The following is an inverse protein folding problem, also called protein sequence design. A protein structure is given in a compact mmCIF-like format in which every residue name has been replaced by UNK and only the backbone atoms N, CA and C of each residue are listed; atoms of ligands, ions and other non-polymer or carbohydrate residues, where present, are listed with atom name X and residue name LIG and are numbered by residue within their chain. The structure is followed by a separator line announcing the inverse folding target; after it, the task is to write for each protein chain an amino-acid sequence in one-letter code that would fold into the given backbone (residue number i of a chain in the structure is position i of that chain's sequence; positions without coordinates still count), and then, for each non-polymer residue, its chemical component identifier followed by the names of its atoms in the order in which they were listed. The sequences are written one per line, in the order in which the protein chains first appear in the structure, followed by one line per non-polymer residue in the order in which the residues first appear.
data_IF_904337535927
#
_entry.id   IF_904337535927
#
_cell.length_a   1.000
_cell.length_b   1.000
_cell.length_c   1.000
_cell.angle_alpha   90.00
_cell.angle_beta   90.00
_cell.angle_gamma   90.00
#
_symmetry.space_group_name_H-M   'P 1'
#
loop_
_entity.id
_entity.type
_entity.pdbx_description
1 polymer ?
#
# COMPACT_ATOMS: atom_id res chain seq x y z
N UNK A 1 -8.15 -2.82 10.57
CA UNK A 1 -8.72 -2.02 11.70
C UNK A 1 -7.31 -1.05 11.95
N UNK A 2 -7.34 0.02 12.56
CA UNK A 2 -5.92 0.55 12.85
C UNK A 2 -5.55 0.02 14.15
N UNK A 3 -4.39 -1.04 14.39
CA UNK A 3 -3.96 -1.39 15.73
C UNK A 3 -2.67 -0.42 16.25
N UNK A 4 -2.24 -1.23 17.56
CA UNK A 4 -1.82 0.08 18.24
C UNK A 4 -0.36 0.53 17.28
N UNK A 5 0.28 -0.27 16.82
CA UNK A 5 1.57 -0.28 15.46
C UNK A 5 0.84 1.31 14.66
N UNK A 6 0.08 1.68 13.97
CA UNK A 6 -0.48 2.90 13.38
C UNK A 6 -0.51 3.84 14.36
N UNK A 7 -1.39 3.47 15.15
CA UNK A 7 -1.80 5.39 16.29
C UNK A 7 -0.18 5.48 16.56
N UNK A 8 0.72 4.56 16.94
CA UNK A 8 1.98 5.49 17.87
C UNK A 8 3.09 6.31 16.14
N UNK A 9 2.99 5.80 14.91
CA UNK A 9 3.12 6.39 13.62
C UNK A 9 2.18 7.75 13.60
N UNK A 10 0.95 7.32 14.03
CA UNK A 10 -0.04 8.59 13.16
C UNK A 10 0.46 9.66 14.55
N UNK A 11 0.50 9.92 15.80
CA UNK A 11 0.59 10.42 16.96
C UNK A 11 2.51 11.22 16.72
N UNK A 12 3.23 10.13 16.40
CA UNK A 12 4.63 10.59 16.07
C UNK A 12 4.46 11.65 15.09
N UNK A 13 4.27 11.48 13.13
CA UNK A 13 3.93 11.73 12.70
C UNK A 13 3.17 13.47 12.32
N UNK A 14 2.37 13.08 13.23
CA UNK A 14 1.51 14.75 13.47
C UNK A 14 2.61 15.91 14.55
N UNK A 15 2.79 14.74 15.49
CA UNK A 15 3.95 15.65 16.23
C UNK A 15 5.20 16.74 15.52
N UNK A 16 5.07 15.74 14.68
CA UNK A 16 6.95 16.15 13.99
C UNK A 16 6.27 17.33 12.72
N UNK A 17 4.99 17.17 12.62
CA UNK A 17 4.50 18.05 10.81
C UNK A 17 4.15 19.21 11.78
N UNK A 18 3.25 19.12 13.30
CA UNK A 18 3.13 20.38 13.60
C UNK A 18 4.24 21.49 14.23
N UNK A 19 5.67 20.41 14.63
CA UNK A 19 6.56 21.49 14.82
C UNK A 19 7.30 21.68 13.71
N UNK A 20 7.44 21.23 12.68
CA UNK A 20 8.06 21.69 11.57
C UNK A 20 7.28 23.04 10.69
N UNK A 21 5.89 22.97 10.56
CA UNK A 21 4.68 23.98 10.77
C UNK A 21 4.80 25.25 11.50
N UNK A 22 5.06 24.73 12.50
CA UNK A 22 5.18 26.16 13.63
C UNK A 22 6.84 26.80 13.05
N UNK A 23 7.56 26.00 12.90
CA UNK A 23 9.09 26.40 12.21
C UNK A 23 9.19 27.04 10.60
N UNK A 24 7.71 26.83 10.44
CA UNK A 24 7.79 28.06 8.99
C UNK A 24 8.05 27.39 7.79
N UNK A 25 8.12 25.66 7.86
CA UNK A 25 8.19 24.55 6.56
C UNK A 25 6.89 24.55 5.78
N UNK A 26 6.82 24.69 4.82
CA UNK A 26 5.25 23.74 3.94
C UNK A 26 5.36 22.61 4.19
N UNK A 27 4.38 21.71 5.16
CA UNK A 27 4.44 20.61 5.35
C UNK A 27 3.04 19.76 4.92
N UNK A 28 3.54 18.64 4.10
CA UNK A 28 2.21 17.86 3.23
C UNK A 28 2.06 16.97 4.03
N UNK A 29 1.27 16.41 4.79
CA UNK A 29 1.01 15.16 5.92
C UNK A 29 0.14 14.22 4.76
N UNK A 30 1.21 13.00 4.23
CA UNK A 30 0.21 12.36 3.70
C UNK A 30 0.04 10.63 4.75
N UNK A 31 -1.52 10.21 4.79
CA UNK A 31 -1.81 9.07 5.03
C UNK A 31 -1.72 7.53 4.06
N UNK A 32 -0.71 7.04 3.84
CA UNK A 32 -0.06 6.33 2.83
C UNK A 32 -0.74 4.18 3.48
N UNK A 33 -2.39 4.59 3.38
CA UNK A 33 -3.08 3.74 3.65
C UNK A 33 -2.37 2.60 2.73
N UNK A 34 -2.73 1.46 3.19
CA UNK A 34 -2.87 -0.03 2.50
C UNK A 34 -3.95 -0.55 1.98
N UNK A 35 -4.31 0.21 1.00
CA UNK A 35 -5.67 -0.13 0.24
C UNK A 35 -5.61 -0.82 -0.53
N UNK A 36 -4.13 -1.27 -0.89
CA UNK A 36 -4.19 -2.64 -2.12
C UNK A 36 -3.36 -3.64 -2.03
N UNK A 37 -3.95 -5.13 -2.28
CA UNK A 37 -3.06 -6.05 -2.27
C UNK A 37 -3.86 -7.31 -2.45
N UNK A 38 -3.31 -8.55 -2.42
CA UNK A 38 -3.89 -9.99 -2.69
C UNK A 38 -4.93 -10.01 -1.47
N UNK A 39 -5.20 -9.34 -0.48
CA UNK A 39 -5.52 -9.55 1.05
C UNK A 39 -7.61 -9.15 0.30
N UNK A 40 -7.07 -8.55 -0.99
CA UNK A 40 -8.51 -7.94 -1.28
C UNK A 40 -9.60 -8.36 -2.32
N UNK A 41 -8.38 -9.55 -2.80
CA UNK A 41 -9.43 -10.56 -3.45
C UNK A 41 -10.87 -11.69 -2.92
N UNK A 42 -9.93 -11.82 -1.75
CA UNK A 42 -11.20 -12.59 -0.62
C UNK A 42 -12.16 -11.91 -0.44
N UNK A 43 -11.44 -10.15 0.62
CA UNK A 43 -12.55 -9.38 0.68
C UNK A 43 -14.13 -9.34 0.06
N UNK A 44 -13.73 -8.80 -1.50
CA UNK A 44 -14.30 -8.30 -2.97
C UNK A 44 -15.69 -9.94 -2.65
N UNK A 45 -15.05 -10.85 -3.15
CA UNK A 45 -15.94 -12.41 -2.91
C UNK A 45 -16.25 -12.20 -1.68
N UNK A 46 -15.94 -12.16 -0.36
CA UNK A 46 -16.82 -12.39 0.50
C UNK A 46 -18.07 -11.68 0.70
N UNK A 47 -18.31 -9.93 0.16
CA UNK A 47 -19.07 -9.07 -0.31
C UNK A 47 -19.90 -9.16 -1.51
N UNK A 48 -19.28 -10.12 -2.07
CA UNK A 48 -20.21 -10.72 -3.49
C UNK A 48 -21.37 -11.64 -2.91
N UNK A 49 -20.56 -12.11 -2.06
CA UNK A 49 -21.61 -13.68 -1.38
C UNK A 49 -22.57 -12.80 -0.12
N UNK A 50 -21.89 -11.95 0.66
CA UNK A 50 -22.94 -11.70 1.96
C UNK A 50 -23.37 -9.81 1.90
N UNK A 51 -22.91 -9.03 0.77
CA UNK A 51 -22.78 -7.60 0.78
C UNK A 51 -23.66 -7.87 -0.84
N UNK A 52 -24.40 -8.14 -1.78
CA UNK A 52 -24.28 -7.96 -3.56
C UNK A 52 -24.43 -6.45 -3.61
N UNK A 53 -25.07 -5.86 -2.50
CA UNK A 53 -25.42 -3.75 -2.81
C UNK A 53 -24.17 -3.75 -2.77
N UNK A 54 -22.70 -3.62 -2.28
CA UNK A 54 -21.33 -3.18 -2.40
C UNK A 54 -21.11 -3.18 -3.58
N UNK A 55 -21.37 -4.27 -4.43
CA UNK A 55 -20.69 -4.50 -5.69
C UNK A 55 -21.14 -3.53 -6.55
N UNK A 56 -22.57 -2.49 -6.36
CA UNK A 56 -22.94 -2.04 -7.16
C UNK A 56 -22.51 -0.62 -7.10
N UNK A 57 -21.54 -0.27 -8.46
CA UNK A 57 -21.21 1.64 -9.00
C UNK A 57 -21.70 2.63 -8.14
N UNK A 58 -21.11 3.58 -7.48
CA UNK A 58 -21.98 4.49 -6.42
C UNK A 58 -22.24 4.31 -5.87
N UNK A 59 -22.60 2.75 -4.48
CA UNK A 59 -22.98 2.55 -3.57
C UNK A 59 -22.56 2.69 -2.62
N UNK A 60 -20.78 2.60 -2.96
CA UNK A 60 -20.04 2.70 -1.61
C UNK A 60 -20.34 3.32 0.06
N UNK A 61 -20.84 4.58 -0.24
CA UNK A 61 -21.18 5.23 1.12
C UNK A 61 -22.97 5.01 1.43
N UNK A 62 -23.35 3.80 1.38
CA UNK A 62 -24.96 3.84 1.60
C UNK A 62 -24.82 2.39 2.05
N UNK A 63 -23.60 1.42 1.82
CA UNK A 63 -23.52 0.03 2.53
C UNK A 63 -22.97 0.40 3.59
N UNK A 64 -23.66 -0.31 4.70
CA UNK A 64 -23.29 -1.00 6.11
C UNK A 64 -22.44 -2.22 6.34
N UNK A 65 -21.18 -1.82 5.90
CA UNK A 65 -20.43 -3.10 6.36
C UNK A 65 -20.29 -3.91 7.89
N UNK A 66 -20.90 -2.57 8.63
CA UNK A 66 -20.51 -3.07 9.88
C UNK A 66 -19.19 -3.16 10.27
N UNK A 67 -18.71 -4.38 11.23
CA UNK A 67 -17.34 -4.25 12.00
C UNK A 67 -16.43 -4.96 11.29
N UNK A 68 -15.47 -3.97 10.35
CA UNK A 68 -14.70 -4.90 9.12
C UNK A 68 -13.79 -6.20 9.95
N UNK A 69 -13.22 -5.85 10.72
CA UNK A 69 -12.35 -7.21 11.78
C UNK A 69 -13.27 -8.37 11.72
N UNK A 70 -14.31 -8.07 11.60
CA UNK A 70 -15.52 -9.40 11.50
C UNK A 70 -15.44 -10.61 10.51
N UNK A 71 -15.84 -8.74 9.50
CA UNK A 71 -15.66 -9.23 7.58
C UNK A 71 -14.47 -9.96 7.13
N UNK A 72 -13.46 -8.99 7.94
CA UNK A 72 -12.17 -9.87 7.49
C UNK A 72 -11.95 -11.32 8.37
N UNK A 73 -12.15 -11.42 9.18
CA UNK A 73 -12.09 -12.46 10.06
C UNK A 73 -12.81 -14.05 8.91
N UNK A 74 -14.29 -13.59 9.03
CA UNK A 74 -15.15 -14.37 8.12
C UNK A 74 -14.30 -14.65 6.73
N UNK A 75 -14.13 -13.86 5.93
CA UNK A 75 -13.50 -13.76 4.52
C UNK A 75 -12.56 -14.98 4.60
N UNK A 76 -11.29 -14.65 5.87
CA UNK A 76 -10.30 -14.92 5.64
C UNK A 76 -10.47 -16.85 6.39
N UNK A 77 -11.16 -17.10 7.51
CA UNK A 77 -11.63 -17.71 7.77
C UNK A 77 -11.87 -19.03 6.10
N UNK A 78 -13.11 -18.26 5.47
CA UNK A 78 -13.59 -18.92 4.41
C UNK A 78 -12.23 -19.68 3.16
N UNK A 79 -11.36 -18.33 2.97
CA UNK A 79 -9.92 -18.81 2.71
C UNK A 79 -9.32 -19.78 2.74
N UNK A 80 -9.42 -19.78 4.19
CA UNK A 80 -8.46 -21.28 4.52
C UNK A 80 -9.18 -22.55 4.61
N UNK A 81 -10.38 -22.59 4.41
CA UNK A 81 -11.14 -23.61 4.05
C UNK A 81 -11.88 -24.37 3.44
N UNK A 82 -12.28 -23.31 2.50
CA UNK A 82 -13.29 -23.41 1.16
C UNK A 82 -12.35 -23.45 -0.03
N UNK A 83 -11.78 -24.38 -0.78
CA UNK A 83 -10.99 -24.56 -1.99
C UNK A 83 -11.46 -23.50 -3.16
N UNK A 84 -13.22 -23.74 -3.07
CA UNK A 84 -14.05 -22.93 -4.23
C UNK A 84 -13.65 -21.12 -4.11
N UNK A 85 -13.57 -21.19 -2.40
CA UNK A 85 -13.71 -19.85 -2.22
C UNK A 85 -12.27 -19.41 -2.56
N UNK A 86 -11.56 -19.77 -1.96
CA UNK A 86 -9.88 -19.68 -2.71
C UNK A 86 -9.75 -19.48 -4.06
N UNK A 87 -10.26 -20.47 -4.98
CA UNK A 87 -9.89 -19.76 -6.27
C UNK A 87 -10.97 -18.55 -6.64
N UNK A 88 -11.94 -18.39 -6.10
CA UNK A 88 -12.49 -17.23 -6.64
C UNK A 88 -12.01 -16.31 -6.04
N UNK A 89 -11.97 -15.95 -5.38
CA UNK A 89 -10.62 -14.96 -4.52
C UNK A 89 -9.53 -14.59 -5.22
N UNK A 90 -8.34 -15.17 -5.89
CA UNK A 90 -7.50 -15.74 -6.56
C UNK A 90 -7.96 -14.71 -7.70
N UNK A 91 -9.14 -15.17 -8.33
CA UNK A 91 -9.89 -14.49 -9.77
C UNK A 91 -10.53 -13.17 -9.02
N UNK A 92 -10.67 -13.15 -8.01
CA UNK A 92 -11.30 -11.75 -7.29
C UNK A 92 -10.07 -10.26 -7.11
N UNK A 93 -8.74 -11.03 -7.29
CA UNK A 93 -8.02 -10.32 -7.41
C UNK A 93 -7.48 -9.79 -8.75
N UNK A 94 -7.26 -10.56 -9.73
CA UNK A 94 -7.42 -9.97 -11.03
C UNK A 94 -7.97 -9.41 -11.54
N UNK A 95 -9.46 -9.62 -11.46
CA UNK A 95 -10.77 -8.48 -11.64
C UNK A 95 -10.29 -7.38 -11.20
N UNK A 96 -10.03 -7.24 -9.96
CA UNK A 96 -9.86 -5.96 -9.20
C UNK A 96 -8.76 -4.63 -10.11
N UNK A 97 -7.48 -5.14 -10.15
CA UNK A 97 -6.37 -5.36 -10.39
C UNK A 97 -6.38 -4.51 -12.19
N UNK A 98 -7.91 -5.62 -12.63
CA UNK A 98 -8.47 -5.53 -14.30
C UNK A 98 -9.58 -4.41 -14.33
N UNK A 99 -9.78 -3.67 -13.15
CA UNK A 99 -10.56 -2.57 -13.44
C UNK A 99 -12.02 -3.18 -13.76
N UNK A 100 -12.27 -4.27 -13.24
CA UNK A 100 -13.95 -4.52 -13.05
C UNK A 100 -14.89 -4.01 -12.26
N UNK A 101 -15.71 -3.35 -12.92
CA UNK A 101 -16.29 -2.55 -12.06
C UNK A 101 -17.31 -2.68 -10.84
N UNK A 102 -17.91 -4.22 -10.73
CA UNK A 102 -18.28 -4.48 -9.32
C UNK A 102 -17.21 -5.00 -8.22
N UNK A 103 -15.97 -5.51 -8.91
CA UNK A 103 -14.93 -5.47 -8.22
C UNK A 103 -14.86 -4.03 -7.71
N UNK A 104 -14.34 -3.24 -8.17
CA UNK A 104 -13.62 -2.22 -7.94
C UNK A 104 -15.01 -1.50 -7.29
N UNK A 105 -16.57 -1.90 -7.65
CA UNK A 105 -17.40 -1.04 -6.71
C UNK A 105 -17.50 -1.69 -4.87
N UNK A 106 -16.90 -3.00 -4.93
CA UNK A 106 -16.81 -3.52 -3.28
C UNK A 106 -15.64 -3.13 -3.20
N UNK A 107 -14.48 -3.08 -3.40
CA UNK A 107 -12.94 -2.34 -2.93
C UNK A 107 -13.44 -0.65 -2.73
N UNK A 108 -14.02 -0.17 -3.65
CA UNK A 108 -14.43 1.21 -2.58
C UNK A 108 -15.26 1.61 -1.46
N UNK A 109 -16.33 0.67 -1.22
CA UNK A 109 -16.71 0.48 0.24
C UNK A 109 -16.40 -0.01 1.18
N UNK A 110 -15.14 -1.51 0.67
CA UNK A 110 -14.37 -1.88 2.28
C UNK A 110 -13.39 -0.19 2.73
N UNK A 111 -12.89 0.46 1.47
CA UNK A 111 -12.25 1.72 1.84
C UNK A 111 -12.92 2.52 2.59
N UNK A 112 -14.35 2.86 2.18
CA UNK A 112 -15.19 4.33 2.56
C UNK A 112 -15.45 3.81 3.89
N UNK A 113 -15.47 2.39 4.07
CA UNK A 113 -16.06 2.01 5.43
C UNK A 113 -15.04 1.95 6.74
N UNK A 114 -13.64 1.73 5.91
CA UNK A 114 -12.66 1.88 6.82
C UNK A 114 -12.18 3.53 7.11
N UNK A 115 -12.27 3.97 6.12
CA UNK A 115 -12.09 5.76 6.37
C UNK A 115 -13.03 6.08 7.61
N UNK A 116 -14.06 5.74 7.47
CA UNK A 116 -15.12 6.35 8.58
C UNK A 116 -14.48 5.33 9.69
N UNK A 117 -13.91 4.47 10.19
CA UNK A 117 -13.68 4.45 11.30
C UNK A 117 -12.07 4.93 11.32
N UNK A 118 -11.50 5.07 10.51
CA UNK A 118 -9.83 5.73 10.96
C UNK A 118 -10.35 7.35 11.20
N UNK A 119 -11.53 7.89 10.74
CA UNK A 119 -11.69 9.51 10.99
C UNK A 119 -12.00 9.56 12.35
N UNK A 120 -13.02 8.61 13.08
CA UNK A 120 -13.29 8.72 14.25
C UNK A 120 -11.86 8.56 15.31
N UNK A 121 -11.15 8.38 14.78
CA UNK A 121 -9.83 7.77 15.85
C UNK A 121 -8.79 9.14 15.70
N UNK A 122 -8.80 9.55 13.67
CA UNK A 122 -8.12 11.30 13.50
C UNK A 122 -9.15 12.25 14.33
N UNK A 123 -10.24 12.06 14.52
CA UNK A 123 -11.38 13.40 15.56
C UNK A 123 -10.71 13.78 16.51
N UNK A 124 -10.67 11.87 17.07
CA UNK A 124 -10.14 12.12 18.58
C UNK A 124 -8.65 12.35 18.82
N UNK A 125 -8.01 12.18 18.59
CA UNK A 125 -6.64 12.59 18.43
C UNK A 125 -6.59 13.92 18.15
N UNK A 126 -7.50 14.62 17.30
CA UNK A 126 -7.21 16.20 16.96
C UNK A 126 -6.41 16.28 15.69
N UNK A 127 -6.41 15.01 15.10
CA UNK A 127 -5.42 14.65 13.66
C UNK A 127 -5.80 16.10 12.67
N UNK A 128 -5.05 16.71 11.84
CA UNK A 128 -5.52 17.50 11.45
C UNK A 128 -4.53 17.44 9.50
N UNK A 129 -5.28 18.23 8.59
CA UNK A 129 -4.81 18.23 7.41
C UNK A 129 -4.29 17.10 7.07
N UNK A 130 -4.35 16.03 7.61
CA UNK A 130 -3.95 14.46 6.72
C UNK A 130 -4.50 14.01 5.45
N UNK A 131 -3.83 14.21 4.21
CA UNK A 131 -4.42 13.80 3.07
C UNK A 131 -3.75 12.19 2.86
N UNK A 132 -5.11 11.27 2.80
CA UNK A 132 -4.83 9.84 1.99
C UNK A 132 -4.11 9.94 0.38
N UNK A 133 -3.47 9.13 1.19
CA UNK A 133 -2.73 8.76 -0.48
C UNK A 133 -1.77 7.43 -0.16
N UNK A 134 -2.93 6.42 -0.52
CA UNK A 134 -2.53 4.67 -0.16
C UNK A 134 -2.02 4.36 -1.50
N UNK A 135 -1.51 2.91 -1.51
CA UNK A 135 -0.79 2.39 -2.36
C UNK A 135 -1.27 2.38 -4.04
N UNK A 136 -2.98 2.32 -3.83
CA UNK A 136 -3.66 2.17 -5.01
C UNK A 136 -3.21 3.48 -5.79
N UNK A 137 -3.12 4.82 -5.08
CA UNK A 137 -2.61 5.72 -6.02
C UNK A 137 -1.56 5.49 -7.20
N UNK A 138 -0.69 5.08 -6.85
CA UNK A 138 0.20 4.70 -7.17
C UNK A 138 -0.01 3.54 -8.64
N UNK A 139 -0.81 2.78 -8.31
CA UNK A 139 -0.92 1.88 -9.41
C UNK A 139 -0.53 2.46 -10.72
N UNK A 140 -1.06 3.40 -11.26
CA UNK A 140 -0.45 3.89 -12.95
C UNK A 140 1.08 4.00 -12.91
N UNK A 141 1.59 4.27 -11.81
CA UNK A 141 3.00 4.47 -11.74
C UNK A 141 4.14 3.45 -12.04
N UNK A 142 3.33 2.05 -11.61
CA UNK A 142 4.63 1.10 -11.30
C UNK A 142 4.87 0.54 -12.28
N UNK A 143 4.41 0.33 -13.75
CA UNK A 143 4.84 -0.07 -14.90
C UNK A 143 5.87 0.95 -15.40
N UNK A 144 6.16 1.94 -15.11
CA UNK A 144 7.31 2.70 -15.60
C UNK A 144 8.35 2.72 -14.42
N UNK A 145 8.28 2.46 -13.18
CA UNK A 145 9.16 2.57 -12.46
C UNK A 145 9.58 1.46 -12.28
N UNK A 146 9.29 0.16 -12.94
CA UNK A 146 9.72 -0.86 -13.21
C UNK A 146 10.88 -0.51 -14.66
N UNK A 147 10.29 -0.56 -15.76
CA UNK A 147 10.82 -0.04 -17.07
C UNK A 147 11.60 0.50 -16.79
N UNK A 148 12.02 1.89 -16.18
CA UNK A 148 13.16 2.62 -15.55
C UNK A 148 14.09 2.42 -15.40
N UNK A 149 13.98 0.94 -14.38
CA UNK A 149 14.97 0.80 -13.10
C UNK A 149 15.56 -0.35 -14.35
N UNK A 150 15.20 -1.11 -15.14
CA UNK A 150 15.38 -1.88 -16.18
C UNK A 150 16.21 -1.24 -17.25
N UNK A 151 16.04 -0.02 -17.59
CA UNK A 151 16.57 0.56 -18.82
C UNK A 151 18.04 0.86 -18.17
N UNK A 152 18.15 1.47 -16.92
CA UNK A 152 19.17 2.00 -15.69
C UNK A 152 20.13 0.78 -15.51
N UNK A 153 19.44 -0.84 -16.14
CA UNK A 153 20.32 -2.02 -15.56
C UNK A 153 20.35 -2.28 -14.13
N UNK A 154 19.40 -1.50 -13.25
CA UNK A 154 19.54 -1.91 -12.03
C UNK A 154 18.64 -2.96 -11.38
N UNK A 155 17.49 -3.00 -12.18
CA UNK A 155 16.66 -4.42 -12.10
C UNK A 155 16.74 -5.70 -13.11
N UNK A 156 17.26 -6.56 -12.53
CA UNK A 156 17.70 -7.83 -13.45
C UNK A 156 16.64 -8.77 -13.20
N UNK A 157 16.49 -9.99 -13.96
CA UNK A 157 15.47 -11.02 -13.93
C UNK A 157 16.79 -12.05 -12.46
N UNK A 158 15.48 -12.71 -11.60
CA UNK A 158 15.86 -13.56 -10.68
C UNK A 158 14.91 -13.97 -10.17
N UNK A 159 14.93 -15.57 -10.31
CA UNK A 159 14.21 -16.91 -10.43
C UNK A 159 12.62 -16.77 -11.02
N UNK A 160 12.68 -15.86 -11.71
CA UNK A 160 11.61 -15.52 -12.86
C UNK A 160 10.84 -14.37 -12.13
N UNK A 161 11.62 -13.90 -11.09
CA UNK A 161 10.85 -12.50 -10.87
C UNK A 161 12.02 -10.84 -11.52
N UNK A 162 11.54 -9.88 -11.37
CA UNK A 162 12.42 -8.84 -11.35
C UNK A 162 13.36 -8.51 -9.41
N UNK A 163 14.32 -8.10 -9.80
CA UNK A 163 14.72 -7.57 -8.83
C UNK A 163 16.01 -6.66 -8.52
N UNK A 164 16.17 -5.75 -7.54
CA UNK A 164 16.96 -5.15 -7.42
C UNK A 164 18.79 -5.36 -6.19
N UNK A 165 19.89 -5.85 -6.40
CA UNK A 165 20.72 -6.07 -5.73
C UNK A 165 21.40 -5.01 -4.90
N UNK A 166 21.40 -4.81 -3.90
CA UNK A 166 22.78 -3.80 -3.71
C UNK A 166 23.42 -3.81 -2.41
N UNK A 167 24.67 -3.31 -2.34
CA UNK A 167 25.85 -3.83 -2.09
C UNK A 167 25.90 -3.57 -0.37
N UNK A 168 26.15 -4.43 0.23
CA UNK A 168 26.29 -4.53 1.74
C UNK A 168 24.67 -4.99 2.33
N UNK A 169 24.05 -5.60 1.53
CA UNK A 169 23.04 -6.63 1.82
C UNK A 169 22.91 -8.13 1.32
N UNK A 170 22.74 -9.27 1.98
CA UNK A 170 23.06 -10.34 2.55
C UNK A 170 22.17 -11.22 3.12
N UNK A 171 21.57 -12.31 2.25
CA UNK A 171 21.12 -13.54 2.76
C UNK A 171 21.89 -14.21 4.25
N UNK A 172 21.81 -15.02 4.74
CA UNK A 172 22.45 -15.80 6.31
C UNK A 172 23.41 -16.88 5.51
N UNK A 173 23.09 -16.93 4.32
CA UNK A 173 23.61 -17.93 3.74
C UNK A 173 25.32 -17.45 2.95
N UNK A 174 25.23 -15.60 2.61
CA UNK A 174 26.29 -14.95 2.56
C UNK A 174 25.83 -14.49 1.01
N UNK A 175 24.71 -14.81 0.42
CA UNK A 175 24.33 -14.41 -1.00
C UNK A 175 23.84 -13.11 -0.90
N UNK A 176 23.87 -12.33 -2.01
CA UNK A 176 23.26 -11.03 -2.34
C UNK A 176 21.65 -10.97 -2.36
N UNK A 177 21.26 -10.41 -1.29
CA UNK A 177 19.51 -10.23 -0.72
C UNK A 177 19.32 -9.34 -2.08
N UNK A 178 18.28 -10.53 -3.01
CA UNK A 178 17.50 -9.15 -3.52
C UNK A 178 16.28 -8.26 -2.84
N UNK A 179 16.11 -7.42 -3.28
CA UNK A 179 15.03 -6.43 -3.15
C UNK A 179 13.83 -6.68 -4.43
N UNK A 180 12.87 -7.34 -4.18
CA UNK A 180 12.21 -8.19 -5.07
C UNK A 180 11.02 -6.70 -5.58
N UNK A 181 11.04 -6.56 -6.71
CA UNK A 181 10.10 -5.35 -7.51
C UNK A 181 8.79 -5.83 -8.40
N UNK A 182 9.08 -7.08 -9.07
CA UNK A 182 7.85 -7.61 -9.60
C UNK A 182 8.02 -8.94 -9.34
N UNK A 183 6.96 -9.77 -9.42
CA UNK A 183 6.83 -11.48 -9.26
C UNK A 183 6.58 -11.79 -10.38
N UNK A 184 6.97 -13.28 -10.05
CA UNK A 184 6.97 -14.24 -11.34
C UNK A 184 5.40 -14.26 -12.56
N UNK A 185 4.29 -13.58 -11.52
CA UNK A 185 3.20 -13.88 -11.77
C UNK A 185 2.85 -12.41 -12.48
N UNK A 186 3.95 -11.32 -11.98
CA UNK A 186 4.01 -9.96 -12.91
C UNK A 186 3.18 -9.42 -11.74
N UNK A 187 2.67 -9.48 -11.12
CA UNK A 187 2.42 -8.29 -9.82
C UNK A 187 3.56 -7.44 -9.10
N UNK A 188 3.34 -6.62 -8.87
CA UNK A 188 4.11 -5.30 -8.23
C UNK A 188 4.08 -5.85 -6.82
N UNK A 189 5.29 -5.69 -5.90
CA UNK A 189 5.65 -5.53 -4.51
C UNK A 189 5.64 -4.48 -3.95
N UNK A 190 5.36 -3.99 -2.63
CA UNK A 190 5.87 -2.99 -1.92
C UNK A 190 6.80 -2.03 -2.09
N UNK A 191 7.81 -2.73 -2.36
CA UNK A 191 9.46 -1.75 -2.92
C UNK A 191 9.06 -1.17 -4.30
N UNK A 192 8.51 -1.68 -4.97
CA UNK A 192 8.05 -0.97 -6.33
C UNK A 192 6.90 0.60 -5.98
N UNK A 193 5.75 0.00 -5.25
CA UNK A 193 5.11 1.18 -4.85
C UNK A 193 5.88 2.47 -4.00
N UNK A 194 6.61 1.88 -3.33
CA UNK A 194 7.57 3.07 -2.25
C UNK A 194 8.46 3.53 -3.30
N UNK A 195 9.27 2.95 -4.20
CA UNK A 195 9.72 3.49 -5.34
C UNK A 195 8.78 4.81 -6.13
N UNK A 196 8.10 4.22 -6.37
CA UNK A 196 7.27 5.09 -7.29
C UNK A 196 6.40 6.61 -6.05
N UNK A 197 6.61 5.93 -5.01
CA UNK A 197 5.76 7.24 -3.97
C UNK A 197 6.98 7.98 -3.74
N UNK A 198 8.65 7.65 -3.55
CA UNK A 198 9.37 8.78 -3.20
C UNK A 198 9.55 9.64 -4.93
N UNK A 199 9.65 8.68 -6.11
CA UNK A 199 9.74 9.38 -7.68
C UNK A 199 8.27 10.27 -7.54
N UNK A 200 7.21 10.60 -7.02
CA UNK A 200 6.43 11.23 -7.15
C UNK A 200 6.53 12.16 -6.13
N UNK A 201 6.77 12.09 -4.73
CA UNK A 201 6.80 13.07 -4.00
C UNK A 201 8.18 13.86 -3.83
N UNK A 202 8.89 13.47 -4.73
CA UNK A 202 10.20 14.23 -5.23
C UNK A 202 10.12 15.07 -6.89
N UNK A 203 9.07 14.44 -7.75
CA UNK A 203 8.99 15.31 -8.75
C UNK A 203 7.74 15.71 -9.19
N UNK A 204 6.49 15.40 -8.64
CA UNK A 204 5.42 16.13 -8.45
C UNK A 204 5.44 17.09 -7.50
N UNK A 205 5.11 16.26 -6.05
CA UNK A 205 4.97 17.46 -5.00
C UNK A 205 6.40 18.31 -4.91
N UNK A 206 7.66 18.33 -5.16
CA UNK A 206 8.86 18.98 -5.19
C UNK A 206 9.15 18.79 -3.67
N UNK A 207 9.19 17.84 -2.85
CA UNK A 207 9.34 17.66 -1.38
C UNK A 207 11.16 17.99 -1.05
N UNK A 208 11.23 18.75 -0.68
CA UNK A 208 12.60 19.10 -0.41
C UNK A 208 13.42 17.88 1.00
N UNK A 209 12.23 17.23 1.48
CA UNK A 209 12.65 16.20 2.73
C UNK A 209 11.66 15.60 2.68
N UNK A 210 11.72 14.42 2.96
CA UNK A 210 10.68 13.64 2.68
C UNK A 210 10.77 12.58 4.47
N UNK A 211 9.91 12.73 5.06
CA UNK A 211 9.87 11.19 6.72
C UNK A 211 9.12 10.30 6.53
N UNK A 212 9.53 9.25 6.53
CA UNK A 212 8.44 7.89 6.77
C UNK A 212 8.72 8.00 8.12
N UNK A 213 7.33 8.16 9.04
CA UNK A 213 7.22 7.51 10.23
C UNK A 213 6.72 5.94 10.20
N UNK A 214 7.04 4.96 10.22
CA UNK A 214 6.84 3.52 10.01
C UNK A 214 7.43 2.66 11.28
N UNK A 215 6.94 1.64 12.02
CA UNK A 215 7.39 0.66 12.65
C UNK A 215 8.90 0.36 12.24
N UNK A 216 9.75 -0.01 13.33
CA UNK A 216 11.49 -0.22 13.09
C UNK A 216 11.57 -1.60 12.48
N UNK A 217 10.73 -2.37 12.47
CA UNK A 217 10.63 -3.73 11.79
C UNK A 217 10.87 -3.58 10.36
N UNK A 218 10.16 -2.18 9.76
CA UNK A 218 10.55 -2.34 8.34
C UNK A 218 11.86 -1.56 8.19
N UNK A 219 12.94 -0.88 8.77
CA UNK A 219 14.18 -0.35 8.68
C UNK A 219 14.88 -1.19 7.55
N UNK A 220 15.23 -1.97 7.42
CA UNK A 220 15.91 -2.71 6.24
C UNK A 220 15.30 -2.55 4.89
N UNK A 221 13.92 -2.91 5.36
CA UNK A 221 12.87 -2.84 3.43
C UNK A 221 12.94 -1.10 3.29
N UNK A 222 12.86 -0.11 3.66
CA UNK A 222 13.20 1.15 3.76
C UNK A 222 14.69 2.18 3.54
N UNK A 223 15.22 1.50 3.97
CA UNK A 223 17.04 1.20 3.86
C UNK A 223 17.23 0.88 2.35
N UNK A 224 16.82 -0.37 2.17
CA UNK A 224 17.07 -0.73 0.47
C UNK A 224 16.64 0.06 -0.36
N UNK A 225 15.30 0.49 -0.10
CA UNK A 225 13.89 1.38 -1.01
C UNK A 225 14.92 2.77 -1.07
N UNK A 226 15.41 3.26 0.02
CA UNK A 226 16.05 4.83 0.08
C UNK A 226 17.47 4.48 -1.05
N UNK A 227 18.25 3.71 -0.60
CA UNK A 227 19.25 3.07 -1.23
C UNK A 227 18.95 3.22 -3.20
N UNK A 228 18.27 2.13 -3.39
CA UNK A 228 17.65 1.76 -4.20
C UNK A 228 17.30 3.05 -5.22
N UNK A 229 16.41 4.11 -4.27
CA UNK A 229 15.99 5.59 -5.09
C UNK A 229 17.05 6.30 -5.49
N UNK A 230 17.95 6.04 -4.36
CA UNK A 230 19.21 7.22 -4.91
C UNK A 230 20.45 6.63 -5.88
N UNK A 231 20.02 5.26 -6.38
CA UNK A 231 21.58 4.54 -7.67
C UNK A 231 20.04 4.94 -8.43
N UNK A 232 19.28 5.31 -8.59
CA UNK A 232 18.05 5.20 -9.62
C UNK A 232 17.85 6.64 -9.80
N UNK A 233 18.36 7.57 -8.99
CA UNK A 233 18.35 8.86 -9.02
C UNK A 233 17.02 9.37 -9.01
N UNK A 234 16.32 9.02 -8.13
CA UNK A 234 14.71 9.30 -7.91
C UNK A 234 14.54 10.29 -6.67
N UNK A 235 15.59 10.30 -5.89
CA UNK A 235 16.72 11.03 -4.51
C UNK A 235 17.55 11.26 -4.57
N UNK A 236 18.16 12.81 -4.01
CA UNK A 236 19.42 12.99 -4.14
C UNK A 236 19.79 12.51 -3.05
#
# INVERSE_FOLDING_TARGET
EMHVGHLRSTIIGDVLSNVLEFSGHDVLRLNHVGDWGTQFGMLVEHLRDEYPEALIPGNADKVDLGNLVKLYKAAKQRFDVDDAFKQRAREGVVKLQGGDEAAVAAWETLCATSRVEYQKIYDALNIQNLQERGESFYNPYLKDVVGDLEEQGLAVDSEGAKAIFLDGYVNRDGTPLPMLIRKSDGGFNYATTDMAAIRHRVNIEKADRILYVTDAGQSQHFEMVFKAAKKAKYVD
#
